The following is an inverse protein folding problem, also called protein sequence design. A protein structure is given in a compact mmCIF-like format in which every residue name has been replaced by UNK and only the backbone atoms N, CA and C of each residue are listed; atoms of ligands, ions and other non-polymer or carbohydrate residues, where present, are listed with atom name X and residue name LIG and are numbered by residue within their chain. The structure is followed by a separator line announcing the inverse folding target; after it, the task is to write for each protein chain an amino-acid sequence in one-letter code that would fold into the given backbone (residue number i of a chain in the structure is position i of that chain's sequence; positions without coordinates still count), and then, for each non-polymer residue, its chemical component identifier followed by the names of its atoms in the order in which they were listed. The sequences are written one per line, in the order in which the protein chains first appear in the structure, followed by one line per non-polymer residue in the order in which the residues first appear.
data_IF_016319704428
#
_entry.id   IF_016319704428
#
_cell.length_a   1.000
_cell.length_b   1.000
_cell.length_c   1.000
_cell.angle_alpha   90.00
_cell.angle_beta   90.00
_cell.angle_gamma   90.00
#
_symmetry.space_group_name_H-M   'P 1'
#
loop_
_entity.id
_entity.type
_entity.pdbx_description
1 polymer ?
#
# COMPACT_ATOMS: atom_id res chain seq x y z
N UNK A 1 22.66 -20.53 -9.31
CA UNK A 1 22.37 -19.48 -8.46
C UNK A 1 20.91 -18.48 -8.53
N UNK A 2 20.81 -19.19 -7.35
CA UNK A 2 18.66 -18.98 -7.26
C UNK A 2 18.26 -17.77 -7.01
N UNK A 3 18.82 -17.02 -8.08
CA UNK A 3 17.10 -15.37 -7.88
C UNK A 3 16.15 -15.80 -7.52
N UNK A 4 16.33 -15.86 -6.11
CA UNK A 4 15.16 -15.33 -5.06
C UNK A 4 14.15 -14.13 -5.27
N UNK A 5 13.90 -13.84 -6.28
CA UNK A 5 13.08 -12.61 -6.27
C UNK A 5 12.01 -12.55 -5.37
N UNK A 6 12.68 -11.32 -4.37
CA UNK A 6 12.03 -11.26 -3.44
C UNK A 6 10.69 -10.44 -3.56
N UNK A 7 9.57 -11.16 -4.37
CA UNK A 7 8.85 -10.23 -4.46
C UNK A 7 8.57 -9.26 -3.48
N UNK A 8 8.32 -8.02 -4.03
CA UNK A 8 7.46 -6.76 -2.88
C UNK A 8 6.65 -6.08 -3.83
N UNK A 9 5.50 -5.67 -2.46
CA UNK A 9 4.54 -4.75 -3.14
C UNK A 9 4.78 -3.40 -2.73
N UNK A 10 4.75 -2.07 -3.70
CA UNK A 10 5.20 -0.95 -3.62
C UNK A 10 4.09 -0.72 -3.07
N UNK A 11 4.64 0.14 -2.01
CA UNK A 11 3.19 1.46 -1.87
C UNK A 11 4.02 2.89 -1.66
N UNK A 12 3.21 3.61 -2.48
CA UNK A 12 3.39 5.34 -2.58
C UNK A 12 2.53 5.77 -1.32
N UNK A 13 2.71 7.13 -1.14
CA UNK A 13 2.39 7.74 -0.08
C UNK A 13 2.09 8.89 -1.10
N UNK A 14 0.94 10.22 -1.19
CA UNK A 14 1.09 10.56 -1.59
C UNK A 14 -0.18 12.11 -0.74
N UNK A 15 0.37 13.45 -0.89
CA UNK A 15 -0.38 14.30 -0.65
C UNK A 15 -0.99 15.00 -1.88
N UNK A 16 -2.03 15.14 -1.87
CA UNK A 16 -3.15 15.68 -3.20
C UNK A 16 -2.45 14.78 -4.29
N UNK A 17 -2.05 15.60 -5.66
CA UNK A 17 -1.21 14.80 -6.46
C UNK A 17 0.05 14.45 -6.41
N UNK A 18 0.85 15.35 -5.60
CA UNK A 18 2.36 14.72 -5.44
C UNK A 18 2.55 13.78 -4.15
N UNK A 19 3.32 12.95 -5.25
CA UNK A 19 4.10 11.93 -4.40
C UNK A 19 5.33 12.03 -3.09
N UNK A 20 4.98 11.89 -2.01
CA UNK A 20 5.69 11.96 -0.90
C UNK A 20 6.95 11.00 -0.96
N UNK A 21 6.78 9.95 -0.59
CA UNK A 21 7.60 8.57 -0.68
C UNK A 21 6.91 7.46 -1.06
N UNK A 22 7.87 6.52 -1.56
CA UNK A 22 7.63 5.01 -1.59
C UNK A 22 8.18 3.79 -0.94
N UNK A 23 7.53 2.92 -0.20
CA UNK A 23 8.37 1.97 0.21
C UNK A 23 7.98 0.74 -0.04
N UNK A 24 8.81 -0.38 0.24
CA UNK A 24 8.02 -1.89 -0.11
C UNK A 24 8.32 -2.69 1.02
N UNK A 25 7.36 -3.49 0.70
CA UNK A 25 6.46 -4.68 1.62
C UNK A 25 6.75 -5.55 0.63
N UNK A 26 7.15 -6.50 1.96
CA UNK A 26 7.82 -7.92 1.21
C UNK A 26 6.11 -8.85 1.08
N UNK A 27 6.25 -9.52 -0.36
CA UNK A 27 4.95 -9.80 -1.05
C UNK A 27 4.75 -11.36 0.16
N UNK A 28 5.88 -11.89 0.99
CA UNK A 28 5.36 -12.63 1.86
C UNK A 28 4.23 -12.06 3.32
N UNK A 29 4.39 -11.52 3.19
CA UNK A 29 3.86 -10.82 4.25
C UNK A 29 2.04 -10.59 3.98
N UNK A 30 1.34 -10.94 4.95
CA UNK A 30 -0.09 -10.96 4.69
C UNK A 30 -0.87 -9.50 4.10
N UNK A 31 -1.54 -9.83 3.62
CA UNK A 31 -2.81 -8.95 2.58
C UNK A 31 -2.76 -7.24 4.53
N UNK A 32 -2.93 -8.22 5.39
CA UNK A 32 -3.55 -7.52 6.85
C UNK A 32 -2.15 -6.67 7.42
N UNK A 33 -1.17 -7.35 6.91
CA UNK A 33 0.05 -6.48 7.15
C UNK A 33 0.48 -5.51 5.91
N UNK A 34 0.18 -5.63 5.52
CA UNK A 34 0.30 -4.51 4.15
C UNK A 34 -0.38 -3.06 4.38
N UNK A 35 -1.91 -3.45 4.67
CA UNK A 35 -2.73 -2.20 5.11
C UNK A 35 -2.10 -1.71 6.77
N UNK A 36 -1.87 -2.61 7.73
CA UNK A 36 -1.43 -2.38 8.73
C UNK A 36 -0.38 -1.14 8.52
N UNK A 37 0.64 -1.82 7.70
CA UNK A 37 2.18 -0.47 7.35
C UNK A 37 1.52 0.96 6.81
N UNK A 38 0.16 0.53 5.75
CA UNK A 38 -0.33 1.89 5.29
C UNK A 38 -0.92 2.52 5.89
N UNK A 39 -1.91 1.89 7.19
CA UNK A 39 -2.05 2.70 8.48
C UNK A 39 -1.44 3.50 9.07
N UNK A 40 -0.15 2.39 9.48
CA UNK A 40 0.67 3.08 10.66
C UNK A 40 1.43 4.74 9.25
N UNK A 41 1.83 4.49 8.44
CA UNK A 41 2.02 5.58 7.33
C UNK A 41 0.82 6.84 7.67
N UNK A 42 -0.30 6.53 7.50
CA UNK A 42 -1.12 7.74 7.82
C UNK A 42 -1.65 8.01 9.16
N UNK A 43 -0.91 7.08 10.24
CA UNK A 43 -0.91 7.73 11.64
C UNK A 43 0.26 9.09 11.53
N UNK A 44 1.32 8.14 10.96
CA UNK A 44 3.13 9.01 11.24
C UNK A 44 2.97 10.49 10.57
N UNK A 45 1.68 10.61 9.66
CA UNK A 45 1.81 11.51 8.78
C UNK A 45 0.46 11.86 8.64
N UNK A 46 0.97 13.04 9.34
CA UNK A 46 -0.95 13.39 9.65
C UNK A 46 -1.57 14.59 7.77
N UNK A 47 -0.59 15.00 6.94
CA UNK A 47 -0.82 15.54 5.53
C UNK A 47 -1.06 14.23 4.89
N UNK A 48 -0.54 12.97 4.88
CA UNK A 48 -1.31 11.83 3.45
C UNK A 48 -2.43 12.25 3.45
N UNK A 49 -2.54 12.59 1.86
CA UNK A 49 -4.26 12.26 1.70
C UNK A 49 -4.85 10.22 1.26
N UNK A 50 -3.69 9.82 0.25
CA UNK A 50 -3.93 9.08 0.29
C UNK A 50 -2.63 7.91 -0.31
N UNK A 51 -2.93 6.41 -0.44
CA UNK A 51 -1.89 5.32 -0.41
C UNK A 51 -1.76 4.37 -1.64
N UNK A 52 -1.30 4.54 -2.61
CA UNK A 52 -1.44 3.78 -3.76
C UNK A 52 -0.39 2.50 -3.86
N UNK A 53 -0.74 1.50 -3.85
CA UNK A 53 -0.20 -0.09 -3.56
C UNK A 53 -0.56 -0.79 -4.92
N UNK A 54 0.48 -0.95 -5.26
CA UNK A 54 1.13 -1.63 -6.24
C UNK A 54 0.79 -3.35 -6.26
N UNK A 55 -0.14 -4.12 -6.46
CA UNK A 55 0.14 -5.34 -6.76
C UNK A 55 0.67 -5.74 -7.21
N UNK A 56 1.24 -7.52 -7.38
CA UNK A 56 2.08 -8.73 -8.09
C UNK A 56 1.58 -8.31 -9.36
N UNK A 57 0.57 -8.29 -10.10
CA UNK A 57 -0.30 -8.49 -11.55
C UNK A 57 -0.07 -6.78 -12.04
N UNK A 58 0.13 -5.77 -11.01
CA UNK A 58 0.84 -4.75 -11.28
C UNK A 58 -0.34 -3.86 -11.77
N UNK A 59 -1.62 -4.11 -10.95
CA UNK A 59 -3.14 -3.31 -10.94
C UNK A 59 -2.68 -2.69 -9.30
N UNK A 60 -3.30 -1.69 -9.31
CA UNK A 60 -3.21 -0.49 -8.60
C UNK A 60 -4.11 -0.31 -7.52
N UNK A 61 -3.88 -0.61 -6.03
CA UNK A 61 -5.09 -0.12 -5.32
C UNK A 61 -4.74 0.80 -4.31
N UNK A 62 -5.53 1.97 -4.44
CA UNK A 62 -5.90 3.54 -3.92
C UNK A 62 -6.22 3.11 -2.65
N UNK A 63 -5.62 3.60 -1.67
CA UNK A 63 -6.40 3.37 0.09
C UNK A 63 -6.40 5.47 0.36
N UNK A 64 -7.84 5.63 0.40
CA UNK A 64 -7.86 7.23 0.74
C UNK A 64 -7.72 7.02 2.39
N UNK A 65 -7.46 8.60 2.99
CA UNK A 65 -7.48 8.34 4.43
C UNK A 65 -8.50 9.87 4.35
N UNK A 66 -9.29 9.35 5.32
CA UNK A 66 -9.46 8.78 6.69
C UNK A 66 -10.24 7.59 6.09
N UNK A 67 -11.04 7.73 5.16
CA UNK A 67 -12.31 6.91 4.90
C UNK A 67 -12.51 5.67 4.34
N UNK A 68 -11.03 5.45 3.29
CA UNK A 68 -10.99 4.36 2.58
C UNK A 68 -10.59 3.14 3.00
N UNK A 69 -10.48 3.15 4.56
CA UNK A 69 -9.65 1.89 4.74
C UNK A 69 -10.47 0.69 4.88
N UNK A 70 -12.30 0.61 4.43
CA UNK A 70 -13.40 -0.21 4.58
C UNK A 70 -13.10 -0.88 3.28
N UNK A 71 -13.32 0.04 2.11
CA UNK A 71 -13.04 0.16 0.58
C UNK A 71 -11.82 -0.68 0.33
N UNK A 72 -10.78 -0.29 0.77
CA UNK A 72 -9.62 -1.03 0.60
C UNK A 72 -9.24 -2.58 1.11
N UNK A 73 -10.15 -2.26 1.86
CA UNK A 73 -10.13 -4.15 2.61
C UNK A 73 -10.86 -5.19 1.11
N UNK A 74 -12.11 -4.78 0.80
CA UNK A 74 -13.10 -5.54 -0.10
C UNK A 74 -12.33 -5.59 -1.10
N UNK A 75 -11.53 -4.64 -2.24
CA UNK A 75 -10.28 -4.39 -3.00
C UNK A 75 -9.20 -5.21 -3.25
N UNK A 76 -8.55 -5.34 -1.50
CA UNK A 76 -7.30 -6.05 -1.47
C UNK A 76 -7.93 -7.85 -1.20
N UNK A 77 -9.31 -7.53 -1.05
CA UNK A 77 -9.60 -9.89 -0.47
C UNK A 77 -10.23 -10.21 -2.25
N UNK A 78 -10.98 -9.17 -3.22
CA UNK A 78 -11.14 -9.62 -4.51
C UNK A 78 -10.49 -10.12 -5.85
N UNK A 79 -9.02 -10.11 -5.45
CA UNK A 79 -7.42 -10.74 -6.14
C UNK A 79 -6.86 -11.19 -5.77
#
# INVERSE_FOLDING_TARGET
MSHHFQFYRKVSLYFNDEKLFSYSVPARQSRWAVLRAVKRSFQAHDYVTHAVVRKRDGSEVTINYPLGWRSALGLLLTS
#
